data_IF_698786965648
#
_entry.id   IF_698786965648
#
_cell.length_a   1.000
_cell.length_b   1.000
_cell.length_c   1.000
_cell.angle_alpha   90.00
_cell.angle_beta   90.00
_cell.angle_gamma   90.00
#
_symmetry.space_group_name_H-M   'P 1'
#
loop_
_entity.id
_entity.type
_entity.pdbx_description
1 polymer ?
#
# COMPACT_ATOMS: atom_id res chain seq x y z
N UNK A 1 -7.82 -29.79 -4.06
CA UNK A 1 -8.55 -28.17 -4.24
C UNK A 1 -7.51 -28.12 -3.32
N UNK A 2 -7.69 -28.35 -1.80
CA UNK A 2 -7.30 -28.11 -0.40
C UNK A 2 -5.40 -27.36 -0.50
N UNK A 3 -4.95 -28.17 -1.65
CA UNK A 3 -3.38 -27.91 -1.80
C UNK A 3 -2.96 -26.81 -2.36
N UNK A 4 -4.27 -26.19 -3.54
CA UNK A 4 -3.54 -25.03 -4.15
C UNK A 4 -4.30 -24.09 -3.25
N UNK A 5 -5.35 -24.02 -2.03
CA UNK A 5 -5.38 -23.06 -1.33
C UNK A 5 -4.12 -22.87 -0.03
N UNK A 6 -3.24 -24.29 0.24
CA UNK A 6 -2.81 -23.96 0.89
C UNK A 6 -1.20 -23.43 0.22
N UNK A 7 -1.03 -23.42 -1.47
CA UNK A 7 -0.06 -22.80 -1.44
C UNK A 7 -0.32 -21.39 -1.87
N UNK A 8 -1.95 -21.11 -2.22
CA UNK A 8 -1.91 -19.21 -2.12
C UNK A 8 -1.78 -18.90 -0.52
N UNK A 9 -2.23 -19.55 0.07
CA UNK A 9 -1.78 -19.35 1.70
C UNK A 9 -0.65 -18.43 2.12
N UNK A 10 0.21 -19.68 1.88
CA UNK A 10 2.17 -20.01 2.21
C UNK A 10 2.19 -18.54 1.32
N UNK A 11 1.93 -18.75 -0.37
CA UNK A 11 2.61 -17.55 -0.88
C UNK A 11 2.36 -16.00 -0.33
N UNK A 12 0.49 -15.86 -0.19
CA UNK A 12 0.40 -14.49 0.48
C UNK A 12 1.29 -14.13 1.95
N UNK A 13 1.75 -15.18 2.94
CA UNK A 13 2.34 -15.10 3.72
C UNK A 13 3.94 -14.94 3.80
N UNK A 14 4.66 -15.00 2.56
CA UNK A 14 6.00 -14.68 2.18
C UNK A 14 5.94 -13.59 1.52
N UNK A 15 4.61 -12.98 0.45
CA UNK A 15 4.62 -11.77 -0.05
C UNK A 15 4.35 -10.49 0.21
N UNK A 16 3.49 -10.53 1.86
CA UNK A 16 2.81 -9.40 2.21
C UNK A 16 3.75 -8.63 3.02
N UNK A 17 4.74 -9.62 4.42
CA UNK A 17 5.84 -9.02 4.76
C UNK A 17 6.56 -8.13 4.28
N UNK A 18 6.89 -8.49 2.92
CA UNK A 18 7.80 -8.05 2.14
C UNK A 18 7.19 -6.97 1.58
N UNK A 19 6.17 -6.74 1.27
CA UNK A 19 5.41 -6.12 0.40
C UNK A 19 5.03 -4.52 1.36
N UNK A 20 4.80 -4.57 2.82
CA UNK A 20 4.67 -3.59 3.63
C UNK A 20 6.25 -2.68 3.62
N UNK A 21 7.54 -3.30 3.66
CA UNK A 21 8.40 -2.85 3.51
C UNK A 21 8.67 -2.08 2.03
N UNK A 22 8.41 -2.77 0.77
CA UNK A 22 8.57 -2.05 -0.35
C UNK A 22 7.61 -0.66 -0.56
N UNK A 23 6.80 -0.82 -0.10
CA UNK A 23 5.33 0.59 -0.48
C UNK A 23 6.24 1.50 0.40
N UNK A 24 6.81 1.24 1.93
CA UNK A 24 7.28 2.27 2.89
C UNK A 24 8.25 2.62 2.34
N UNK A 25 9.34 1.96 1.28
CA UNK A 25 10.88 2.43 0.57
C UNK A 25 10.09 3.02 -0.47
N UNK A 26 9.21 3.04 -0.94
CA UNK A 26 8.41 3.99 -2.27
C UNK A 26 9.50 3.14 -3.62
N UNK A 27 9.36 1.49 -3.50
CA UNK A 27 9.56 0.59 -4.14
C UNK A 27 8.95 -0.69 -4.50
N UNK A 28 7.49 0.21 -4.40
CA UNK A 28 6.48 -0.61 -4.72
C UNK A 28 6.61 -1.37 -6.48
N UNK A 29 6.74 -0.75 -7.45
CA UNK A 29 7.19 -0.74 -8.91
C UNK A 29 8.57 -1.82 -9.17
N UNK A 30 9.31 -2.19 -7.94
CA UNK A 30 10.37 -2.91 -8.22
C UNK A 30 10.08 -4.14 -8.18
N UNK A 31 9.00 -4.77 -7.84
CA UNK A 31 8.32 -6.07 -7.85
C UNK A 31 8.00 -6.35 -9.20
N UNK A 32 7.73 -5.06 -10.06
CA UNK A 32 7.30 -5.48 -11.43
C UNK A 32 8.23 -5.48 -12.22
N UNK A 33 8.82 -4.61 -11.74
CA UNK A 33 10.24 -4.76 -12.83
C UNK A 33 10.78 -6.10 -12.37
N UNK A 34 10.85 -7.07 -11.35
CA UNK A 34 11.63 -7.76 -11.34
C UNK A 34 11.18 -9.10 -11.75
N UNK A 35 9.79 -9.11 -12.02
CA UNK A 35 9.07 -10.06 -12.79
C UNK A 35 9.45 -10.31 -13.82
N UNK A 36 9.30 -9.05 -14.69
CA UNK A 36 9.41 -9.20 -15.93
C UNK A 36 11.21 -9.15 -16.24
N UNK A 37 11.92 -8.96 -15.62
CA UNK A 37 13.64 -8.99 -15.59
C UNK A 37 14.16 -10.43 -15.50
N UNK A 38 13.32 -11.12 -14.72
CA UNK A 38 13.41 -12.43 -14.47
C UNK A 38 13.75 -13.19 -16.04
N UNK A 39 12.67 -13.35 -16.57
CA UNK A 39 12.95 -14.08 -17.86
C UNK A 39 14.24 -14.04 -18.31
N UNK A 40 14.82 -12.81 -18.52
CA UNK A 40 16.45 -12.65 -19.03
C UNK A 40 17.01 -13.28 -18.32
N UNK A 41 17.33 -13.48 -16.64
CA UNK A 41 17.94 -14.60 -16.22
C UNK A 41 17.62 -16.04 -16.21
N UNK A 42 16.66 -16.60 -16.54
CA UNK A 42 16.03 -17.65 -16.58
C UNK A 42 16.60 -18.19 -18.28
N UNK A 43 16.51 -17.52 -19.18
CA UNK A 43 16.78 -17.85 -20.68
C UNK A 43 18.86 -18.12 -20.83
N UNK A 44 19.17 -17.37 -20.02
CA UNK A 44 20.65 -17.23 -19.55
C UNK A 44 21.33 -18.44 -19.16
N UNK A 45 20.66 -18.62 -17.58
CA UNK A 45 20.49 -19.97 -17.06
C UNK A 45 20.27 -21.33 -17.77
N UNK A 46 19.26 -21.67 -18.86
CA UNK A 46 18.91 -22.12 -19.74
C UNK A 46 20.05 -22.01 -20.61
N UNK A 47 20.53 -21.75 -21.48
CA UNK A 47 21.75 -21.79 -22.48
C UNK A 47 23.32 -22.23 -21.31
N UNK A 48 22.74 -21.78 -20.37
CA UNK A 48 24.29 -22.70 -19.38
C UNK A 48 23.87 -23.99 -19.37
N UNK A 49 23.17 -24.24 -19.11
CA UNK A 49 22.42 -25.58 -18.36
C UNK A 49 21.85 -26.96 -19.58
N UNK A 50 21.05 -26.48 -20.34
CA UNK A 50 20.36 -26.94 -21.56
C UNK A 50 19.21 -28.15 -20.24
N UNK A 51 18.92 -27.57 -19.67
CA UNK A 51 18.07 -28.17 -18.84
C UNK A 51 16.77 -27.72 -18.08
N UNK A 52 15.97 -27.75 -17.83
CA UNK A 52 14.48 -26.98 -17.26
C UNK A 52 14.19 -27.19 -16.26
N UNK A 53 14.36 -28.45 -16.07
CA UNK A 53 14.31 -28.74 -14.22
C UNK A 53 15.93 -28.55 -13.49
N UNK A 54 16.58 -27.52 -14.19
CA UNK A 54 17.78 -27.24 -13.34
C UNK A 54 17.18 -26.18 -12.38
N UNK A 55 18.05 -26.82 -11.13
CA UNK A 55 17.48 -25.70 -10.14
C UNK A 55 18.41 -24.46 -10.19
N UNK A 56 19.42 -24.22 -11.09
CA UNK A 56 19.86 -22.91 -11.39
C UNK A 56 19.61 -22.17 -12.33
N UNK A 57 18.28 -22.71 -13.24
CA UNK A 57 16.91 -21.30 -13.24
C UNK A 57 16.48 -20.71 -12.25
N UNK A 58 16.30 -21.01 -11.16
CA UNK A 58 15.95 -20.25 -10.06
C UNK A 58 17.35 -19.03 -9.44
N UNK A 59 18.33 -19.40 -9.53
CA UNK A 59 19.76 -18.66 -9.36
C UNK A 59 19.64 -18.23 -10.19
N UNK A 60 20.01 -17.92 -11.60
CA UNK A 60 19.56 -17.24 -12.52
C UNK A 60 18.83 -16.27 -13.09
N UNK A 61 17.76 -16.18 -12.80
CA UNK A 61 16.28 -15.76 -12.53
C UNK A 61 16.23 -14.79 -11.08
N UNK A 62 16.83 -15.14 -9.93
CA UNK A 62 17.27 -14.84 -8.80
C UNK A 62 17.92 -13.13 -8.79
N UNK A 63 19.31 -13.99 -9.33
CA UNK A 63 20.62 -13.16 -9.97
C UNK A 63 20.13 -12.14 -10.64
N UNK A 64 19.52 -12.20 -11.58
CA UNK A 64 19.08 -11.20 -12.66
C UNK A 64 17.99 -9.80 -11.99
N UNK A 65 17.53 -10.65 -10.69
CA UNK A 65 16.34 -9.82 -10.27
C UNK A 65 17.41 -8.73 -9.27
N UNK A 66 18.73 -9.23 -8.89
CA UNK A 66 19.47 -8.55 -7.89
C UNK A 66 20.21 -7.39 -8.77
N UNK A 67 20.51 -8.00 -9.95
CA UNK A 67 21.50 -6.97 -11.49
C UNK A 67 20.27 -5.96 -11.48
N UNK A 68 18.84 -6.18 -11.90
CA UNK A 68 17.79 -4.86 -12.23
C UNK A 68 18.32 -4.31 -11.22
N UNK A 69 17.70 -4.43 -9.95
CA UNK A 69 17.87 -3.86 -8.65
C UNK A 69 19.18 -2.79 -8.32
N UNK A 70 19.98 -3.26 -9.08
CA UNK A 70 21.54 -3.00 -8.55
C UNK A 70 21.80 -1.54 -10.02
N UNK A 71 21.35 -1.90 -10.52
CA UNK A 71 21.23 -1.00 -11.91
C UNK A 71 20.10 0.00 -12.01
N UNK A 72 18.71 -0.07 -11.59
CA UNK A 72 17.94 1.11 -10.95
C UNK A 72 18.80 1.96 -10.12
N UNK A 73 18.68 1.39 -8.62
CA UNK A 73 19.78 1.99 -7.55
C UNK A 73 21.11 2.79 -8.38
N UNK A 74 21.89 2.25 -8.73
CA UNK A 74 22.94 3.04 -9.71
C UNK A 74 22.57 4.32 -10.34
N UNK A 75 21.31 3.76 -11.31
CA UNK A 75 20.80 4.81 -12.24
C UNK A 75 20.20 5.84 -11.50
N UNK A 76 19.30 5.56 -10.42
CA UNK A 76 18.94 6.92 -9.24
C UNK A 76 19.30 7.18 -8.61
N UNK A 77 20.82 6.75 -8.04
CA UNK A 77 21.81 7.46 -7.27
C UNK A 77 22.51 9.15 -8.38
N UNK A 78 22.03 8.81 -9.75
CA UNK A 78 22.72 9.82 -10.27
C UNK A 78 21.95 11.03 -10.12
N UNK A 79 20.81 11.30 -9.21
CA UNK A 79 19.91 12.26 -9.48
C UNK A 79 19.50 12.87 -10.52
N UNK A 80 19.48 12.64 -11.76
CA UNK A 80 19.50 12.91 -13.29
C UNK A 80 18.00 12.26 -13.03
N UNK A 81 17.70 11.46 -12.88
CA UNK A 81 16.28 10.35 -13.29
C UNK A 81 15.60 10.55 -11.89
N UNK A 82 14.30 10.23 -11.88
CA UNK A 82 13.64 9.55 -10.68
C UNK A 82 13.89 7.66 -10.57
N UNK A 83 13.62 7.44 -9.20
CA UNK A 83 13.90 5.91 -9.32
C UNK A 83 12.58 5.15 -10.02
N UNK A 84 11.18 5.67 -10.06
CA UNK A 84 10.74 5.14 -10.54
C UNK A 84 10.58 5.37 -12.33
N UNK A 85 11.23 6.34 -13.00
CA UNK A 85 11.85 6.47 -14.15
C UNK A 85 12.78 5.68 -14.67
N UNK A 86 13.67 5.44 -13.55
CA UNK A 86 14.72 4.26 -14.10
C UNK A 86 14.52 3.05 -13.74
N UNK A 87 13.50 2.86 -13.10
CA UNK A 87 12.68 1.73 -13.44
C UNK A 87 12.40 1.42 -14.65
N UNK A 88 11.20 2.05 -15.30
CA UNK A 88 11.00 2.49 -16.50
C UNK A 88 11.97 2.71 -17.78
N UNK A 89 12.94 2.47 -17.65
CA UNK A 89 14.29 2.56 -18.40
C UNK A 89 14.43 1.10 -18.39
N UNK A 90 15.27 0.58 -16.92
CA UNK A 90 15.97 -0.22 -17.16
C UNK A 90 14.88 -2.04 -17.52
N UNK A 91 13.91 -1.67 -16.90
CA UNK A 91 13.07 -3.18 -17.19
C UNK A 91 13.04 -2.88 -18.93
N UNK A 92 12.22 -2.32 -19.70
CA UNK A 92 11.98 -2.65 -20.72
C UNK A 92 12.94 -2.93 -21.78
N UNK A 93 14.42 -2.35 -21.16
CA UNK A 93 15.76 -3.02 -22.05
C UNK A 93 16.18 -4.11 -21.47
N UNK A 94 16.21 -4.78 -20.32
CA UNK A 94 16.05 -6.07 -19.92
C UNK A 94 15.30 -7.32 -20.56
N UNK A 95 14.41 -6.88 -20.30
CA UNK A 95 13.10 -7.61 -21.27
C UNK A 95 13.21 -7.78 -22.30
N UNK A 96 13.34 -6.75 -23.20
CA UNK A 96 13.96 -6.57 -24.54
C UNK A 96 14.77 -7.83 -25.44
N UNK A 97 15.71 -7.44 -24.33
CA UNK A 97 17.62 -8.43 -24.56
C UNK A 97 16.81 -9.64 -23.87
N UNK A 98 15.99 -9.72 -23.23
CA UNK A 98 15.53 -11.64 -23.21
C UNK A 98 14.63 -11.78 -24.35
N UNK A 99 14.03 -11.13 -24.93
CA UNK A 99 13.04 -11.70 -25.93
C UNK A 99 13.75 -11.73 -27.11
N UNK A 100 14.98 -11.12 -27.43
CA UNK A 100 15.63 -10.75 -28.47
C UNK A 100 16.61 -11.94 -28.58
N UNK A 101 17.23 -12.54 -27.51
CA UNK A 101 17.30 -14.14 -27.46
C UNK A 101 16.69 -14.72 -27.16
N UNK A 102 15.57 -15.34 -26.67
CA UNK A 102 14.84 -16.69 -27.34
C UNK A 102 14.26 -16.05 -28.70
N UNK A 103 13.81 -15.42 -29.12
CA UNK A 103 13.59 -15.08 -30.55
C UNK A 103 14.96 -15.68 -31.27
N UNK A 104 15.91 -15.18 -31.23
CA UNK A 104 17.31 -15.44 -31.55
C UNK A 104 17.68 -16.92 -31.72
N UNK A 105 17.62 -17.78 -30.77
CA UNK A 105 18.13 -18.90 -30.33
C UNK A 105 17.41 -19.99 -29.67
N UNK A 106 16.25 -19.48 -29.41
CA UNK A 106 15.44 -20.64 -28.84
C UNK A 106 14.21 -20.89 -29.63
N UNK A 107 14.28 -20.50 -30.70
CA UNK A 107 13.23 -20.70 -31.36
C UNK A 107 13.05 -22.16 -32.45
N UNK A 108 13.81 -23.00 -32.07
CA UNK A 108 13.87 -24.33 -31.88
C UNK A 108 13.60 -25.10 -30.85
N UNK A 109 13.40 -24.52 -29.71
CA UNK A 109 13.71 -24.70 -28.33
C UNK A 109 11.86 -24.50 -27.76
N UNK A 110 10.99 -25.11 -27.65
CA UNK A 110 9.62 -24.97 -27.02
C UNK A 110 9.89 -24.84 -25.99
N UNK A 111 10.59 -23.69 -25.67
CA UNK A 111 10.32 -22.79 -24.55
C UNK A 111 8.82 -22.56 -24.55
N UNK A 112 8.00 -23.36 -24.14
CA UNK A 112 6.45 -23.18 -23.78
C UNK A 112 6.17 -21.77 -23.21
N UNK A 113 6.00 -20.75 -23.57
CA UNK A 113 5.81 -19.48 -23.61
C UNK A 113 5.01 -19.29 -22.49
N UNK A 114 3.70 -20.51 -22.35
CA UNK A 114 2.96 -20.79 -21.58
C UNK A 114 3.81 -21.63 -19.90
N UNK A 115 4.53 -21.89 -20.27
CA UNK A 115 5.37 -22.61 -18.85
C UNK A 115 6.29 -21.12 -18.13
N UNK A 116 6.56 -20.46 -18.82
CA UNK A 116 7.74 -19.63 -18.62
C UNK A 116 6.83 -18.23 -17.84
N UNK A 117 5.47 -17.98 -18.56
CA UNK A 117 4.92 -16.33 -18.11
C UNK A 117 3.25 -16.86 -17.49
N UNK A 118 2.92 -17.88 -17.18
CA UNK A 118 1.83 -18.58 -16.53
C UNK A 118 1.76 -19.41 -15.87
N UNK A 119 2.53 -18.99 -14.83
CA UNK A 119 2.24 -19.64 -13.33
C UNK A 119 0.84 -19.78 -12.91
N UNK A 120 0.22 -21.31 -13.47
CA UNK A 120 -1.03 -21.16 -12.81
C UNK A 120 -1.47 -22.29 -11.15
N UNK A 121 -2.23 -21.21 -10.64
CA UNK A 121 -2.13 -21.88 -9.40
C UNK A 121 -2.78 -23.31 -9.57
N UNK A 122 -3.64 -23.89 -10.81
CA UNK A 122 -3.60 -25.12 -10.83
C UNK A 122 -3.24 -26.10 -10.73
N UNK A 123 -1.99 -25.71 -11.76
CA UNK A 123 -0.94 -26.80 -12.07
C UNK A 123 0.11 -26.92 -10.30
N UNK A 124 0.32 -26.28 -9.96
CA UNK A 124 0.90 -25.83 -8.41
C UNK A 124 0.73 -26.98 -7.65
N UNK A 125 -0.38 -28.10 -8.13
CA UNK A 125 -0.56 -29.17 -7.20
C UNK A 125 -0.25 -30.38 -7.66
N UNK A 126 0.07 -30.02 -9.47
CA UNK A 126 0.79 -31.73 -10.17
C UNK A 126 2.15 -32.27 -9.72
N UNK A 127 3.14 -31.12 -8.97
CA UNK A 127 3.99 -31.47 -8.76
C UNK A 127 4.46 -31.72 -7.06
N UNK A 128 4.15 -33.36 -7.02
CA UNK A 128 3.74 -33.67 -5.43
C UNK A 128 5.50 -33.74 -4.66
N UNK A 129 5.79 -33.40 -3.88
CA UNK A 129 6.93 -34.29 -3.17
C UNK A 129 6.32 -35.29 -1.77
N UNK A 130 6.55 -36.62 -1.79
CA UNK A 130 6.11 -37.04 -0.74
C UNK A 130 7.07 -36.86 0.71
N UNK A 131 6.94 -36.55 1.62
CA UNK A 131 7.11 -36.39 2.84
C UNK A 131 6.61 -36.89 3.69
N UNK A 132 7.00 -38.42 4.27
CA UNK A 132 6.58 -39.16 5.77
C UNK A 132 5.59 -39.98 5.38
N UNK A 133 5.28 -40.33 3.89
CA UNK A 133 3.61 -40.67 3.24
C UNK A 133 2.57 -39.63 3.35
N UNK A 134 3.03 -38.75 2.94
CA UNK A 134 1.76 -37.23 2.96
C UNK A 134 2.27 -36.68 1.25
N UNK A 135 1.73 -36.84 0.45
CA UNK A 135 1.76 -35.93 -0.49
C UNK A 135 1.63 -34.14 -0.23
N UNK A 136 2.44 -33.30 -0.59
CA UNK A 136 3.04 -32.32 -0.48
C UNK A 136 3.02 -31.63 -2.02
N UNK A 137 2.30 -30.79 -2.16
CA UNK A 137 2.81 -30.07 -3.30
C UNK A 137 4.28 -29.25 -3.65
N UNK A 138 5.18 -29.50 -3.68
CA UNK A 138 6.76 -28.69 -4.13
C UNK A 138 6.40 -27.28 -4.25
N UNK A 139 5.42 -26.44 -4.90
CA UNK A 139 5.58 -25.13 -4.42
C UNK A 139 5.39 -24.94 -3.22
N UNK A 140 4.47 -25.86 -2.53
CA UNK A 140 4.13 -25.46 -1.14
C UNK A 140 5.00 -25.57 0.00
N UNK A 141 5.91 -26.79 -0.55
CA UNK A 141 7.26 -26.64 0.18
C UNK A 141 8.57 -25.29 0.39
N UNK A 142 8.23 -25.07 -0.96
CA UNK A 142 9.39 -23.97 -1.55
C UNK A 142 8.73 -22.48 -0.68
N UNK A 143 7.38 -22.21 -1.03
CA UNK A 143 6.88 -20.99 -0.32
C UNK A 143 6.81 -20.73 1.00
N UNK A 144 6.62 -21.93 1.60
CA UNK A 144 6.46 -22.30 3.23
C UNK A 144 7.84 -22.25 3.65
N UNK A 145 9.02 -22.68 3.33
CA UNK A 145 9.72 -23.01 3.64
C UNK A 145 10.66 -20.84 3.08
N UNK A 146 10.20 -20.21 2.32
CA UNK A 146 10.45 -18.90 2.22
C UNK A 146 10.00 -17.70 2.87
N UNK A 147 8.61 -18.51 3.54
CA UNK A 147 8.05 -17.70 4.46
C UNK A 147 8.28 -17.45 5.85
N UNK A 148 9.08 -18.25 6.20
CA UNK A 148 10.10 -18.97 7.24
C UNK A 148 10.72 -18.01 7.08
N UNK A 149 11.72 -18.21 6.57
CA UNK A 149 12.83 -17.27 6.09
C UNK A 149 12.87 -15.96 5.98
N UNK A 150 11.39 -15.57 5.32
CA UNK A 150 11.28 -13.86 5.57
C UNK A 150 10.63 -13.78 7.26
N UNK A 151 10.20 -14.58 7.61
CA UNK A 151 9.41 -14.17 8.92
C UNK A 151 10.72 -14.07 10.10
N UNK A 152 11.83 -15.44 9.40
CA UNK A 152 13.09 -15.00 10.51
C UNK A 152 13.78 -13.91 10.25
N UNK A 153 14.27 -13.70 9.00
CA UNK A 153 15.06 -12.45 8.71
C UNK A 153 14.34 -11.27 8.99
N UNK A 154 12.80 -11.02 8.97
CA UNK A 154 11.99 -9.61 9.32
C UNK A 154 12.16 -9.64 11.08
N UNK A 155 11.89 -10.41 11.62
CA UNK A 155 11.93 -10.63 13.17
C UNK A 155 13.37 -10.52 13.79
N UNK A 156 14.64 -10.94 13.25
CA UNK A 156 16.02 -10.81 13.47
C UNK A 156 16.50 -9.73 13.24
N UNK A 157 16.35 -8.87 11.89
CA UNK A 157 16.53 -7.74 11.66
C UNK A 157 15.50 -6.09 11.86
N UNK A 158 14.84 -6.75 12.56
CA UNK A 158 13.60 -5.61 12.74
C UNK A 158 13.70 -4.81 12.85
N UNK A 159 14.78 -3.95 13.82
CA UNK A 159 15.28 -2.86 14.34
C UNK A 159 15.97 -2.27 13.35
N UNK A 160 16.93 -2.82 12.74
CA UNK A 160 17.37 -2.38 11.47
C UNK A 160 16.84 -1.89 10.12
N UNK A 161 16.25 -2.92 9.95
CA UNK A 161 15.15 -2.90 8.93
C UNK A 161 14.38 -1.40 9.43
N UNK A 162 13.39 -1.62 10.08
CA UNK A 162 12.88 -0.68 10.53
C UNK A 162 13.09 1.20 10.53
N UNK A 163 14.64 0.89 11.06
CA UNK A 163 15.33 2.44 11.13
C UNK A 163 15.59 3.01 9.78
N UNK A 164 16.39 1.89 8.72
CA UNK A 164 16.73 2.20 7.66
C UNK A 164 15.89 2.54 6.47
N UNK A 165 14.23 1.91 7.18
CA UNK A 165 13.31 2.25 6.06
C UNK A 165 12.60 3.64 6.22
N UNK A 166 12.71 4.29 7.99
CA UNK A 166 12.74 5.32 8.16
C UNK A 166 13.31 6.44 7.88
N UNK A 167 14.32 6.21 8.32
CA UNK A 167 15.91 7.20 8.27
C UNK A 167 16.50 6.40 7.95
N UNK A 168 17.10 6.41 6.38
CA UNK A 168 18.44 6.06 5.83
C UNK A 168 19.50 6.16 6.40
N UNK A 169 19.63 8.08 6.51
CA UNK A 169 20.77 8.44 7.34
C UNK A 169 21.30 8.47 8.69
N UNK A 170 19.88 8.49 9.29
CA UNK A 170 20.19 8.27 10.87
C UNK A 170 20.59 6.83 11.07
N UNK A 171 20.07 5.88 10.07
CA UNK A 171 20.78 4.18 10.14
C UNK A 171 22.14 4.19 10.09
N UNK A 172 22.83 4.88 9.35
CA UNK A 172 23.88 4.91 8.55
C UNK A 172 24.86 5.87 10.08
N UNK A 173 24.11 6.64 10.54
CA UNK A 173 25.10 7.33 11.31
C UNK A 173 25.31 6.52 12.74
N UNK A 174 24.46 5.51 12.93
CA UNK A 174 24.07 4.56 14.09
C UNK A 174 24.74 3.63 13.92
N UNK A 175 25.58 3.20 12.93
CA UNK A 175 26.29 2.30 11.99
C UNK A 175 25.93 1.23 11.24
N UNK A 176 24.03 0.95 11.70
CA UNK A 176 23.53 -0.49 10.64
C UNK A 176 23.57 -0.20 9.27
N UNK A 177 24.62 -0.98 8.59
CA UNK A 177 25.10 -1.25 7.59
C UNK A 177 23.99 -1.28 6.51
N UNK A 178 23.33 -0.13 5.89
CA UNK A 178 22.35 -0.17 5.36
C UNK A 178 22.61 -0.91 3.62
N UNK A 179 23.69 -1.28 3.26
CA UNK A 179 23.58 -1.11 1.58
C UNK A 179 23.43 -3.01 1.94
N UNK A 180 24.48 -3.70 2.54
CA UNK A 180 24.06 -5.08 2.98
C UNK A 180 22.94 -4.98 2.92
N UNK A 181 22.02 -4.35 3.88
CA UNK A 181 20.30 -5.22 4.58
C UNK A 181 19.79 -4.75 3.43
N UNK A 182 19.55 -3.68 2.45
CA UNK A 182 19.09 -3.21 1.04
C UNK A 182 19.53 -4.48 0.17
N UNK A 183 20.71 -4.91 -0.29
CA UNK A 183 20.93 -5.68 -1.23
C UNK A 183 20.48 -7.24 -0.98
N UNK A 184 20.66 -7.13 0.50
CA UNK A 184 19.87 -8.78 1.04
C UNK A 184 18.27 -8.92 1.35
N UNK A 185 17.98 -7.71 1.17
CA UNK A 185 16.27 -7.93 1.54
C UNK A 185 16.14 -7.42 -0.17
N UNK A 186 16.41 -6.62 -1.08
CA UNK A 186 16.12 -6.70 -2.22
C UNK A 186 16.34 -8.61 -3.30
N UNK A 187 16.97 -9.16 -2.59
CA UNK A 187 17.86 -10.75 -3.14
C UNK A 187 16.81 -11.26 -2.25
N UNK A 188 16.18 -11.16 -1.23
CA UNK A 188 14.93 -11.72 -0.92
C UNK A 188 13.62 -11.86 -1.77
N UNK A 189 13.73 -10.66 -1.46
CA UNK A 189 12.21 -10.20 -2.32
C UNK A 189 12.06 -10.91 -3.91
N UNK A 190 13.61 -10.73 -4.56
CA UNK A 190 13.64 -11.58 -6.05
C UNK A 190 13.47 -12.57 -5.94
N UNK A 191 13.65 -13.18 -5.02
CA UNK A 191 13.65 -15.12 -4.87
C UNK A 191 12.43 -15.36 -4.59
N UNK A 192 11.51 -14.69 -3.69
CA UNK A 192 10.38 -14.80 -3.55
C UNK A 192 9.14 -14.27 -4.43
N UNK A 193 9.69 -12.91 -4.92
CA UNK A 193 9.06 -13.08 -6.48
C UNK A 193 8.87 -14.13 -7.65
N UNK A 194 10.02 -14.41 -8.21
CA UNK A 194 10.69 -15.60 -8.65
C UNK A 194 9.79 -16.87 -8.54
N UNK A 195 10.00 -17.65 -7.28
CA UNK A 195 9.40 -18.70 -6.72
C UNK A 195 7.79 -18.53 -6.46
N UNK A 196 6.97 -16.99 -5.91
CA UNK A 196 5.66 -16.58 -6.15
C UNK A 196 5.02 -16.49 -7.62
N UNK A 197 6.04 -16.36 -8.41
CA UNK A 197 5.67 -16.20 -9.80
C UNK A 197 5.41 -17.91 -10.30
N UNK A 198 6.12 -18.55 -10.15
CA UNK A 198 5.94 -19.85 -11.21
C UNK A 198 4.84 -20.48 -10.16
N UNK A 199 4.36 -20.47 -8.87
CA UNK A 199 3.53 -20.88 -7.77
C UNK A 199 1.92 -20.49 -7.90
N UNK A 200 1.61 -19.05 -8.58
CA UNK A 200 0.78 -18.82 -8.45
C UNK A 200 0.70 -17.71 -9.65
N UNK A 201 1.50 -17.02 -10.38
CA UNK A 201 1.47 -16.20 -11.00
C UNK A 201 1.88 -14.42 -11.25
N UNK A 202 2.03 -14.15 -12.28
CA UNK A 202 2.77 -12.48 -12.42
C UNK A 202 1.48 -11.51 -11.68
N UNK A 203 0.42 -11.65 -12.09
CA UNK A 203 -0.40 -10.18 -11.74
C UNK A 203 -0.53 -10.81 -10.16
N UNK A 204 -0.70 -11.88 -9.42
CA UNK A 204 -1.05 -12.58 -8.32
C UNK A 204 -0.14 -11.80 -7.31
N UNK A 205 1.05 -12.08 -8.09
CA UNK A 205 2.26 -12.06 -6.97
C UNK A 205 2.01 -10.42 -6.88
N UNK A 206 2.10 -9.80 -7.73
CA UNK A 206 1.83 -8.16 -7.69
C UNK A 206 1.20 -7.45 -6.79
N UNK A 207 -0.16 -8.03 -6.64
CA UNK A 207 -1.38 -7.78 -6.09
C UNK A 207 -0.97 -8.59 -4.35
N UNK A 208 -0.01 -9.50 -4.01
CA UNK A 208 0.29 -9.50 -3.13
C UNK A 208 1.02 -8.88 -2.13
N UNK A 209 1.99 -8.49 -3.11
CA UNK A 209 3.35 -7.40 -2.34
C UNK A 209 2.52 -5.86 -2.13
N UNK A 210 1.59 -5.78 -3.03
CA UNK A 210 1.53 -4.18 -2.92
C UNK A 210 -0.19 -3.87 -1.68
N UNK A 211 -0.90 -4.92 -2.50
CA UNK A 211 -2.55 -4.69 -2.26
C UNK A 211 -2.91 -4.70 -0.67
N UNK A 212 -2.40 -6.14 0.36
CA UNK A 212 -2.52 -5.88 1.39
C UNK A 212 -2.08 -4.75 2.23
N UNK A 213 -0.80 -4.58 1.98
CA UNK A 213 0.41 -3.59 2.48
C UNK A 213 0.03 -2.37 2.37
N UNK A 214 -0.77 -2.05 1.28
CA UNK A 214 -1.17 -1.09 1.11
C UNK A 214 -2.70 -0.85 2.12
N UNK A 215 -3.55 -1.64 2.08
CA UNK A 215 -4.38 -1.43 2.93
C UNK A 215 -4.34 -1.87 4.54
N UNK A 216 -3.49 -2.44 4.75
CA UNK A 216 -2.93 -2.26 6.24
C UNK A 216 -2.49 -0.74 6.38
N UNK A 217 -1.87 -0.31 5.77
CA UNK A 217 -1.44 1.18 6.18
C UNK A 217 -2.41 2.45 5.80
N UNK A 218 -3.39 2.18 6.00
CA UNK A 218 -4.71 3.00 6.26
C UNK A 218 -5.01 2.83 7.24
N UNK A 219 -5.16 1.61 7.76
CA UNK A 219 -5.56 1.53 9.09
C UNK A 219 -4.43 2.13 10.59
N UNK A 220 -3.32 1.48 10.46
CA UNK A 220 -2.19 1.58 11.51
C UNK A 220 -1.33 2.21 11.14
N UNK A 221 -0.57 3.17 12.32
CA UNK A 221 0.63 3.66 12.33
C UNK A 221 2.09 2.77 12.75
N UNK A 222 1.73 1.37 13.69
CA UNK A 222 2.81 0.96 13.88
C UNK A 222 2.72 -0.40 13.49
N UNK A 223 4.33 -0.42 12.49
CA UNK A 223 4.61 -0.82 11.87
C UNK A 223 4.43 -2.78 12.14
N UNK A 224 4.52 -2.80 13.40
CA UNK A 224 4.30 -4.08 13.70
C UNK A 224 3.27 -4.68 13.59
N UNK A 225 1.70 -3.75 14.03
CA UNK A 225 0.54 -4.24 13.31
C UNK A 225 0.14 -4.35 11.87
N UNK A 226 0.93 -3.33 11.32
CA UNK A 226 0.51 -3.18 10.38
C UNK A 226 1.29 -4.72 9.31
N UNK A 227 2.38 -5.04 9.71
CA UNK A 227 3.01 -6.45 8.94
C UNK A 227 1.97 -7.37 9.74
N UNK A 228 1.19 -7.57 10.93
CA UNK A 228 0.53 -8.67 10.84
C UNK A 228 -0.78 -8.19 10.38
N UNK A 229 -1.54 -7.05 10.35
CA UNK A 229 -2.44 -6.69 9.53
C UNK A 229 -2.90 -7.16 7.98
N UNK A 230 -1.22 -7.19 7.41
CA UNK A 230 -1.13 -7.22 5.91
C UNK A 230 -1.06 -8.78 6.00
N UNK A 231 -0.43 -9.27 6.58
CA UNK A 231 -0.73 -10.80 6.67
C UNK A 231 -1.98 -11.64 6.59
N UNK A 232 -2.64 -11.02 8.14
CA UNK A 232 -4.34 -11.53 7.84
C UNK A 232 -5.29 -11.14 6.62
N UNK A 233 -5.15 -9.56 6.15
CA UNK A 233 -5.82 -8.86 5.16
C UNK A 233 -5.36 -10.40 4.08
N UNK A 234 -4.18 -10.36 3.93
CA UNK A 234 -3.84 -11.40 2.41
C UNK A 234 -4.49 -12.94 3.08
N UNK A 235 -4.43 -13.38 3.65
CA UNK A 235 -4.91 -14.54 3.93
C UNK A 235 -6.27 -14.89 3.83
N UNK A 236 -7.14 -13.79 4.70
CA UNK A 236 -8.27 -13.70 4.20
C UNK A 236 -9.01 -13.22 2.62
N UNK A 237 -8.00 -12.47 2.14
CA UNK A 237 -8.96 -12.17 0.99
C UNK A 237 -7.84 -13.43 0.00
N UNK A 238 -6.82 -13.75 -0.02
CA UNK A 238 -6.67 -15.11 -0.74
C UNK A 238 -7.80 -16.37 -0.27
N UNK A 239 -8.63 -16.84 0.82
CA UNK A 239 -9.32 -17.73 0.98
C UNK A 239 -10.80 -17.11 0.34
N UNK A 240 -10.89 -15.86 0.47
CA UNK A 240 -12.56 -15.67 0.02
C UNK A 240 -12.67 -15.55 -1.83
N UNK A 241 -11.08 -15.41 -2.23
CA UNK A 241 -11.08 -14.73 -3.63
C UNK A 241 -11.11 -16.30 -4.47
N UNK A 242 -10.16 -17.42 -3.65
CA UNK A 242 -10.25 -19.18 -3.88
C UNK A 242 -11.95 -19.50 -3.58
N UNK A 243 -12.47 -19.21 -2.77
CA UNK A 243 -13.84 -19.81 -2.54
C UNK A 243 -14.55 -19.33 -4.07
N UNK A 244 -14.50 -18.26 -4.15
CA UNK A 244 -15.41 -17.14 -4.97
C UNK A 244 -14.86 -17.71 -6.83
N UNK A 245 -13.71 -18.00 -6.55
CA UNK A 245 -13.20 -18.58 -7.86
C UNK A 245 -13.47 -20.15 -7.96
N UNK A 246 -13.88 -20.64 -7.38
CA UNK A 246 -14.23 -22.21 -7.79
C UNK A 246 -15.55 -22.37 -7.48
N UNK A 247 -16.11 -21.33 -6.79
CA UNK A 247 -17.80 -21.19 -7.34
C UNK A 247 -18.35 -20.49 -8.63
N UNK A 248 -17.59 -19.56 -9.19
CA UNK A 248 -17.86 -19.09 -10.87
C UNK A 248 -17.14 -19.65 -11.61
N UNK A 249 -16.27 -20.85 -11.42
CA UNK A 249 -15.71 -21.45 -12.44
C UNK A 249 -14.84 -20.49 -13.08
N UNK A 250 -13.90 -19.73 -12.62
CA UNK A 250 -13.07 -18.49 -12.92
C UNK A 250 -11.63 -18.83 -12.44
N UNK A 251 -10.94 -18.09 -12.87
CA UNK A 251 -9.31 -17.40 -12.95
C UNK A 251 -9.31 -17.50 -11.43
N UNK A 252 -8.64 -18.82 -10.73
CA UNK A 252 -8.16 -18.57 -8.91
C UNK A 252 -7.13 -17.03 -8.48
N UNK A 253 -6.19 -17.07 -10.09
CA UNK A 253 -5.29 -16.00 -9.39
C UNK A 253 -6.00 -14.59 -9.55
N UNK A 254 -6.52 -14.55 -11.08
CA UNK A 254 -7.49 -13.28 -11.40
C UNK A 254 -8.75 -12.91 -10.44
N UNK A 255 -9.37 -13.67 -9.48
CA UNK A 255 -10.02 -13.52 -8.33
C UNK A 255 -9.48 -13.25 -7.18
N UNK A 256 -8.74 -14.25 -6.58
CA UNK A 256 -7.41 -13.31 -5.50
C UNK A 256 -7.40 -11.84 -5.75
N UNK A 257 -7.02 -11.56 -6.78
CA UNK A 257 -6.33 -10.27 -7.53
C UNK A 257 -7.10 -9.28 -7.23
N UNK A 258 -8.49 -9.39 -7.92
CA UNK A 258 -9.66 -8.44 -7.54
C UNK A 258 -10.04 -8.84 -6.17
N UNK A 259 -10.25 -9.40 -5.41
CA UNK A 259 -10.51 -9.32 -3.75
C UNK A 259 -9.44 -8.74 -3.28
N UNK A 260 -8.13 -8.75 -3.53
CA UNK A 260 -7.13 -8.09 -2.75
C UNK A 260 -7.42 -6.17 -2.98
N UNK A 261 -7.78 -5.97 -4.67
CA UNK A 261 -7.98 -4.80 -4.72
C UNK A 261 -9.06 -3.95 -4.43
N UNK A 262 -10.03 -4.80 -4.20
CA UNK A 262 -11.39 -4.41 -4.09
C UNK A 262 -11.43 -4.41 -2.51
N UNK A 263 -11.11 -5.05 -1.35
CA UNK A 263 -10.54 -4.58 -0.15
C UNK A 263 -10.03 -3.53 -0.21
N UNK A 264 -8.63 -3.20 -0.80
CA UNK A 264 -8.04 -2.19 -0.97
C UNK A 264 -8.56 -1.04 -1.35
N UNK A 265 -9.39 -0.87 -2.47
CA UNK A 265 -10.73 0.15 -2.68
C UNK A 265 -11.67 0.63 -1.58
N UNK A 266 -11.79 -0.57 -0.73
CA UNK A 266 -12.77 -0.38 0.24
C UNK A 266 -12.63 0.51 1.36
N UNK A 267 -11.58 0.03 1.45
CA UNK A 267 -10.49 0.52 2.69
C UNK A 267 -10.00 2.28 2.30
N UNK A 268 -9.25 2.50 1.42
CA UNK A 268 -9.81 3.96 0.83
C UNK A 268 -10.51 4.58 1.05
N UNK A 269 -11.92 4.06 0.54
CA UNK A 269 -12.95 4.52 0.75
C UNK A 269 -13.43 5.11 1.87
N UNK A 270 -13.65 4.38 3.30
CA UNK A 270 -13.72 3.96 4.18
C UNK A 270 -13.27 4.02 5.04
N UNK A 271 -11.72 4.13 5.32
CA UNK A 271 -10.85 3.99 5.90
C UNK A 271 -11.26 5.48 6.67
N UNK A 272 -9.82 5.28 8.10
CA UNK A 272 -10.21 5.80 9.08
C UNK A 272 -9.02 7.58 8.65
N UNK A 273 -8.05 7.57 7.00
CA UNK A 273 -7.36 8.51 6.34
C UNK A 273 -8.50 8.37 5.12
N UNK A 274 -9.19 7.91 4.62
CA UNK A 274 -9.94 7.58 3.24
C UNK A 274 -9.89 8.73 2.80
N UNK A 275 -10.57 8.77 1.52
CA UNK A 275 -10.88 9.60 1.01
C UNK A 275 -12.52 10.79 1.43
N UNK A 276 -13.41 9.65 1.76
CA UNK A 276 -14.85 9.99 2.43
C UNK A 276 -14.36 10.32 3.83
N UNK A 277 -14.08 9.69 4.76
CA UNK A 277 -13.65 10.21 6.03
C UNK A 277 -13.18 11.68 6.37
N UNK A 278 -11.73 11.69 5.43
CA UNK A 278 -11.32 12.94 5.56
C UNK A 278 -11.86 14.17 4.96
N UNK A 279 -12.91 13.95 4.23
CA UNK A 279 -13.83 15.04 3.27
C UNK A 279 -15.03 15.36 4.28
N UNK A 280 -15.63 13.91 5.13
CA UNK A 280 -16.49 14.67 5.83
C UNK A 280 -16.10 15.17 6.78
N UNK A 281 -14.53 14.71 7.51
CA UNK A 281 -14.01 15.25 8.60
C UNK A 281 -14.05 16.86 8.51
N UNK A 282 -13.24 17.15 7.02
CA UNK A 282 -12.82 18.28 6.68
C UNK A 282 -14.28 19.23 6.76
N UNK A 283 -15.58 19.06 6.01
CA UNK A 283 -16.48 19.05 5.97
C UNK A 283 -17.27 20.09 7.08
N UNK A 284 -17.43 18.81 8.26
CA UNK A 284 -17.40 18.89 9.74
C UNK A 284 -16.48 19.99 10.30
N UNK A 285 -14.85 20.05 10.23
CA UNK A 285 -14.05 20.97 10.91
C UNK A 285 -14.62 22.58 10.38
N UNK A 286 -14.48 22.53 9.29
CA UNK A 286 -15.43 23.86 8.24
C UNK A 286 -16.85 24.35 8.79
N UNK A 287 -17.20 23.49 9.16
CA UNK A 287 -18.74 23.82 10.04
C UNK A 287 -18.53 24.34 11.11
N UNK A 288 -17.85 23.34 11.79
CA UNK A 288 -17.33 23.99 13.42
C UNK A 288 -16.54 25.28 12.98
N UNK A 289 -15.48 25.66 12.53
CA UNK A 289 -14.88 26.80 12.24
C UNK A 289 -15.59 28.23 11.78
N UNK A 290 -17.09 27.81 11.38
CA UNK A 290 -17.70 29.32 10.96
C UNK A 290 -18.43 29.34 11.69
N UNK A 291 -19.20 28.19 12.48
CA UNK A 291 -19.82 28.68 14.08
C UNK A 291 -19.40 29.17 15.12
N UNK A 292 -17.60 29.03 15.28
CA UNK A 292 -16.56 29.41 16.14
C UNK A 292 -16.71 30.56 15.65
N UNK A 293 -16.09 31.00 14.42
CA UNK A 293 -15.84 32.34 14.11
C UNK A 293 -16.94 33.35 14.20
N UNK A 294 -18.49 33.16 13.94
CA UNK A 294 -19.19 33.51 14.37
C UNK A 294 -19.97 34.09 15.45
N UNK A 295 -19.63 33.13 16.18
CA UNK A 295 -19.70 33.12 17.98
C UNK A 295 -18.98 34.21 18.19
N UNK A 296 -17.25 34.21 17.97
CA UNK A 296 -16.69 35.04 18.57
C UNK A 296 -16.77 36.75 18.08
N UNK A 297 -16.91 36.62 16.61
CA UNK A 297 -17.15 37.85 16.53
C UNK A 297 -18.29 38.93 16.97
N UNK A 298 -19.30 38.24 16.94
CA UNK A 298 -20.50 38.32 18.00
C UNK A 298 -20.50 38.68 19.40
N UNK A 299 -19.16 37.83 20.24
CA UNK A 299 -19.05 37.91 21.42
C UNK A 299 -18.05 39.23 21.91
N UNK A 300 -17.19 39.14 20.65
CA UNK A 300 -16.02 40.53 20.54
C UNK A 300 -17.23 41.89 21.05
N UNK A 301 -18.01 42.19 19.77
CA UNK A 301 -18.56 43.16 19.62
C UNK A 301 -19.45 43.19 20.50
N UNK A 302 -20.30 42.31 21.11
CA UNK A 302 -21.53 42.37 22.52
C UNK A 302 -20.99 42.60 23.80
N UNK A 303 -19.27 42.91 23.80
CA UNK A 303 -18.59 42.59 24.95
C UNK A 303 -18.27 44.44 24.55
N UNK A 304 -17.79 44.71 23.81
CA UNK A 304 -17.66 46.21 23.55
C UNK A 304 -18.59 47.25 23.55
N UNK A 305 -19.98 47.03 22.85
CA UNK A 305 -21.01 47.67 23.01
C UNK A 305 -22.10 46.54 22.74
N UNK A 306 -23.54 47.09 23.39
CA UNK A 306 -24.35 45.60 23.64
C UNK A 306 -25.58 46.06 22.22
N UNK A 307 -25.25 47.48 21.64
CA UNK A 307 -25.94 47.46 20.22
C UNK A 307 -24.51 48.15 19.31
N UNK A 308 -23.80 47.39 18.79
CA UNK A 308 -22.69 47.59 17.89
C UNK A 308 -22.99 47.46 16.33
N UNK A 309 -22.82 48.20 15.52
CA UNK A 309 -23.20 48.67 14.41
C UNK A 309 -22.62 47.39 13.39
N UNK A 310 -21.70 46.16 13.87
CA UNK A 310 -21.09 45.36 13.19
C UNK A 310 -21.51 44.08 13.63
N UNK A 311 -22.74 44.05 14.51
CA UNK A 311 -23.85 42.91 14.78
C UNK A 311 -25.05 43.04 14.41
N UNK A 312 -25.17 44.13 12.97
CA UNK A 312 -25.94 44.52 12.10
C UNK A 312 -25.78 43.05 11.13
N UNK A 313 -27.63 42.52 10.98
CA UNK A 313 -27.66 41.40 10.21
C UNK A 313 -26.96 41.63 8.71
N UNK A 314 -27.71 42.56 8.44
CA UNK A 314 -27.25 43.31 6.84
C UNK A 314 -25.22 43.25 6.84
N UNK A 315 -24.23 43.81 7.61
CA UNK A 315 -23.55 44.26 7.67
C UNK A 315 -22.42 43.01 8.51
N UNK A 316 -22.92 42.02 9.12
CA UNK A 316 -22.06 40.90 9.68
C UNK A 316 -21.82 40.47 8.23
N UNK A 317 -22.34 39.75 7.21
CA UNK A 317 -21.71 39.38 6.13
C UNK A 317 -20.35 40.12 5.47
N UNK A 318 -20.87 41.11 5.71
CA UNK A 318 -19.42 42.33 5.14
C UNK A 318 -17.89 41.71 5.90
N UNK A 319 -18.32 42.31 7.19
CA UNK A 319 -17.34 41.67 8.47
C UNK A 319 -16.76 40.38 7.99
N UNK A 320 -17.81 39.22 7.98
CA UNK A 320 -16.79 37.96 7.83
C UNK A 320 -16.30 37.66 6.25
N UNK A 321 -16.90 38.35 5.37
CA UNK A 321 -16.55 38.23 4.20
C UNK A 321 -17.88 36.65 3.46
N UNK A 322 -18.66 37.13 3.84
CA UNK A 322 -19.79 35.75 3.85
C UNK A 322 -21.08 35.75 3.36
N UNK A 323 -21.25 35.35 2.26
CA UNK A 323 -22.34 35.22 1.52
C UNK A 323 -23.65 34.89 2.54
N UNK A 324 -25.02 36.10 1.85
CA UNK A 324 -25.88 36.04 2.84
C UNK A 324 -26.69 34.28 3.35
N UNK A 325 -26.74 33.72 2.27
CA UNK A 325 -26.98 32.29 2.48
C UNK A 325 -26.03 31.35 3.82
N UNK A 326 -24.76 32.07 3.77
CA UNK A 326 -23.59 31.22 4.58
C UNK A 326 -24.23 31.93 6.19
N UNK A 327 -24.24 33.19 6.23
CA UNK A 327 -24.73 34.14 7.27
C UNK A 327 -25.96 33.18 7.66
N UNK A 328 -26.98 33.07 6.71
CA UNK A 328 -28.26 32.76 6.93
C UNK A 328 -28.55 31.51 7.52
N UNK A 329 -27.40 30.20 7.04
CA UNK A 329 -27.23 29.10 7.35
C UNK A 329 -26.37 29.11 9.21
N UNK A 330 -25.49 30.10 9.36
CA UNK A 330 -24.97 29.78 10.30
C UNK A 330 -25.70 30.20 11.68
N UNK A 331 -26.29 31.19 11.41
CA UNK A 331 -27.12 31.83 12.52
C UNK A 331 -28.18 31.48 12.65
N UNK A 332 -28.92 30.68 11.64
CA UNK A 332 -29.99 29.82 12.38
C UNK A 332 -29.38 28.29 13.38
N UNK A 333 -28.94 28.28 12.72
CA UNK A 333 -27.77 26.73 13.18
C UNK A 333 -27.94 26.71 15.09
N UNK A 334 -27.25 28.61 15.44
CA UNK A 334 -26.95 28.80 16.21
C UNK A 334 -28.08 29.30 17.35
N UNK A 335 -28.63 29.78 16.64
CA UNK A 335 -30.30 30.20 17.02
C UNK A 335 -31.11 29.02 17.67
N UNK A 336 -31.15 27.95 16.93
CA UNK A 336 -31.56 26.83 17.29
C UNK A 336 -31.07 26.21 18.50
N UNK A 337 -29.69 26.58 18.73
CA UNK A 337 -29.18 25.38 19.16
C UNK A 337 -28.78 26.86 20.70
N UNK A 338 -29.85 27.84 21.32
CA UNK A 338 -30.23 28.67 22.06
C UNK A 338 -28.93 29.64 22.16
N UNK A 339 -27.69 29.22 21.66
CA UNK A 339 -26.56 30.34 21.84
C UNK A 339 -26.59 31.61 21.61
N UNK A 340 -27.53 32.41 20.25
CA UNK A 340 -27.73 33.56 19.47
C UNK A 340 -29.44 33.72 20.00
N UNK A 341 -29.76 34.77 20.09
CA UNK A 341 -30.96 35.53 19.71
C UNK A 341 -30.91 36.74 18.71
N UNK A 342 -32.08 36.74 18.16
CA UNK A 342 -32.00 38.42 17.45
C UNK A 342 -33.28 38.86 17.74
N UNK A 343 -32.54 40.06 17.97
CA UNK A 343 -33.23 41.36 18.98
C UNK A 343 -33.29 42.25 18.11
N UNK A 344 -34.66 42.69 17.43
CA UNK A 344 -34.64 43.36 15.94
C UNK A 344 -33.57 43.06 14.88
N UNK A 345 -32.94 44.08 14.66
CA UNK A 345 -31.78 44.25 13.13
C UNK A 345 -30.30 43.47 13.75
N UNK A 346 -30.29 43.04 15.27
CA UNK A 346 -28.75 42.23 15.47
C UNK A 346 -29.23 41.13 16.11
N UNK A 347 -27.99 40.48 16.15
CA UNK A 347 -27.58 39.40 16.91
C UNK A 347 -26.76 39.44 18.06
N UNK A 348 -27.46 39.06 19.30
CA UNK A 348 -27.17 39.01 20.24
C UNK A 348 -26.55 37.67 21.19
N UNK A 349 -26.06 37.26 22.69
CA UNK A 349 -25.70 36.40 22.91
C UNK A 349 -26.56 35.91 23.63
N UNK A 350 -26.81 34.57 23.96
CA UNK A 350 -27.79 34.29 25.22
C UNK A 350 -26.79 34.14 26.77
N UNK A 351 -27.14 34.10 27.50
CA UNK A 351 -26.26 33.32 28.04
C UNK A 351 -25.60 32.28 28.43
N UNK A 352 -26.01 31.35 27.67
CA UNK A 352 -25.22 30.25 27.14
C UNK A 352 -24.51 30.31 25.75
N UNK A 353 -24.50 31.14 25.34
CA UNK A 353 -23.76 31.89 24.20
C UNK A 353 -22.49 32.53 24.74
N UNK A 354 -23.11 33.14 25.58
CA UNK A 354 -21.48 33.97 26.45
C UNK A 354 -20.58 33.66 27.10
N UNK A 355 -21.26 31.88 27.89
CA UNK A 355 -20.20 31.28 28.56
C UNK A 355 -19.40 30.26 27.03
N UNK A 356 -20.38 29.78 26.50
CA UNK A 356 -19.70 29.39 24.74
C UNK A 356 -18.53 30.27 24.28
N UNK A 357 -18.52 31.36 24.12
CA UNK A 357 -17.53 32.55 23.85
C UNK A 357 -16.52 32.79 24.68
N UNK A 358 -16.75 32.29 25.75
CA UNK A 358 -15.52 32.44 27.07
C UNK A 358 -14.61 31.22 26.79
N UNK A 359 -15.64 30.18 26.67
CA UNK A 359 -14.48 28.57 26.34
C UNK A 359 -13.71 28.86 25.10
N UNK A 360 -14.31 29.66 23.88
CA UNK A 360 -13.78 30.01 22.89
C UNK A 360 -12.70 30.52 23.09
N UNK A 361 -12.77 31.76 23.59
CA UNK A 361 -11.70 32.67 24.19
C UNK A 361 -10.38 31.93 24.99
N UNK A 362 -11.13 30.75 25.97
CA UNK A 362 -10.08 30.24 26.54
C UNK A 362 -8.88 29.14 24.95
N UNK A 363 -10.02 28.86 24.56
CA UNK A 363 -9.72 27.39 23.53
C UNK A 363 -8.00 28.12 22.37
N UNK A 364 -8.69 28.91 22.05
CA UNK A 364 -7.89 29.78 20.75
C UNK A 364 -6.82 30.92 21.49
N UNK A 365 -7.06 30.25 22.67
CA UNK A 365 -5.80 32.00 23.52
C UNK A 365 -6.10 33.51 22.60
N UNK A 366 -7.26 33.53 22.70
CA UNK A 366 -7.79 34.92 22.53
C UNK A 366 -8.03 35.88 23.57
#
# INVERSE_FOLDING_TARGET
>A
MDDALLVLLLTAAACAPLGVFLILRRLSMMADAISHTVLLGIVLAFFLTHDLGSPWLLFGAALMGVVTVSLVELLGKTNLVKYDDAIGVIFPLLFALAVILISKYAGNAHLDTDMVLMGEVIYAGLNTVEIGGVEIPAAALKMGGLALLIAAFITVFYKELKVSTFDGEYARLIGVPTGILFYTFMSLTSLTTVAAFDAVGAILVISFFIAPGATALLFTKHLSHTLLLALLVSMVNSALGYALAVHMNASIAGLCAVMNMLVYLLALLMGPKGAVTTYIRRKRSMRQMQRDLFLLHIGRHTAERVESAENHADEIGDHLKWDENKVRRVSRELIDQHLLHREGSYYLLTEAGAAAYTALCKRYYI
#
